data_IF_968988476570
#
_entry.id   IF_968988476570
#
_cell.length_a   1.000
_cell.length_b   1.000
_cell.length_c   1.000
_cell.angle_alpha   90.00
_cell.angle_beta   90.00
_cell.angle_gamma   90.00
#
_symmetry.space_group_name_H-M   'P 1'
#
loop_
_entity.id
_entity.type
_entity.pdbx_description
1 polymer ?
#
# COMPACT_ATOMS: atom_id res chain seq x y z
N UNK A 1 17.83 43.13 -13.44
CA UNK A 1 18.14 41.95 -14.07
C UNK A 1 18.04 41.08 -13.78
N UNK A 2 17.13 40.43 -14.17
CA UNK A 2 16.53 38.57 -13.47
C UNK A 2 17.44 37.84 -12.65
N UNK A 3 16.60 37.43 -11.60
CA UNK A 3 17.06 36.12 -10.82
C UNK A 3 15.68 35.24 -11.53
N UNK A 4 16.34 34.36 -12.12
CA UNK A 4 16.00 33.29 -12.99
C UNK A 4 15.25 32.10 -12.06
N UNK A 5 14.51 32.20 -10.98
CA UNK A 5 13.67 31.08 -10.60
C UNK A 5 13.77 29.71 -11.30
N UNK A 6 14.75 28.76 -11.30
CA UNK A 6 14.63 27.43 -11.92
C UNK A 6 13.68 26.64 -11.27
N UNK A 7 12.45 27.08 -12.04
CA UNK A 7 10.88 26.14 -11.87
C UNK A 7 11.80 24.79 -11.98
N UNK A 8 11.72 23.78 -10.58
CA UNK A 8 12.45 22.16 -11.09
C UNK A 8 10.90 21.48 -11.38
N UNK A 9 10.52 21.15 -12.12
CA UNK A 9 9.67 19.84 -12.69
C UNK A 9 8.55 19.28 -11.54
N UNK A 10 7.42 19.66 -10.45
CA UNK A 10 7.38 18.73 -9.91
C UNK A 10 6.26 17.73 -10.82
N UNK A 11 6.73 16.70 -11.08
CA UNK A 11 6.13 15.67 -11.51
C UNK A 11 4.67 14.89 -10.94
N UNK A 12 3.57 15.61 -11.28
CA UNK A 12 1.72 15.55 -10.72
C UNK A 12 1.86 13.91 -11.57
N UNK A 13 0.82 13.12 -11.03
CA UNK A 13 0.05 11.74 -11.52
C UNK A 13 0.24 11.64 -13.14
N UNK A 14 -0.62 12.88 -13.16
CA UNK A 14 -1.32 13.48 -14.86
C UNK A 14 -0.30 13.69 -15.42
N UNK A 15 1.24 13.93 -15.35
CA UNK A 15 2.52 14.41 -16.14
C UNK A 15 3.19 13.20 -16.17
N UNK A 16 3.04 12.01 -15.03
CA UNK A 16 3.61 10.92 -15.04
C UNK A 16 3.00 10.24 -15.98
N UNK A 17 1.76 9.87 -15.92
CA UNK A 17 0.55 9.12 -16.81
C UNK A 17 0.66 9.50 -18.00
N UNK A 18 0.96 10.79 -18.49
CA UNK A 18 1.13 11.83 -20.07
C UNK A 18 2.96 11.36 -20.59
N UNK A 19 3.56 11.06 -19.92
CA UNK A 19 4.80 11.43 -20.31
C UNK A 19 5.21 9.65 -20.35
N UNK A 20 4.53 8.40 -19.65
CA UNK A 20 4.65 7.01 -19.37
C UNK A 20 3.89 6.64 -20.84
N UNK A 21 3.02 6.88 -21.01
CA UNK A 21 1.51 6.46 -22.35
C UNK A 21 1.08 4.87 -21.25
N UNK A 22 0.68 5.21 -20.27
CA UNK A 22 0.16 4.29 -19.10
C UNK A 22 -1.16 4.53 -18.92
N UNK A 23 -2.33 3.69 -19.08
CA UNK A 23 -3.50 4.11 -19.12
C UNK A 23 -4.06 4.08 -17.43
N UNK A 24 -4.92 4.95 -16.71
CA UNK A 24 -5.54 4.42 -15.86
C UNK A 24 -6.30 3.24 -16.12
N UNK A 25 -5.83 2.78 -14.65
CA UNK A 25 -6.40 1.35 -14.59
C UNK A 25 -7.31 1.30 -13.49
N UNK A 26 -8.59 0.58 -14.40
CA UNK A 26 -9.80 0.62 -12.85
C UNK A 26 -9.37 -0.40 -11.57
N UNK A 27 -9.54 -0.11 -10.73
CA UNK A 27 -10.04 -1.27 -9.63
C UNK A 27 -11.18 -1.70 -9.84
N UNK A 28 -10.36 -3.19 -9.29
CA UNK A 28 -11.33 -4.33 -9.59
C UNK A 28 -12.04 -3.90 -8.10
N UNK A 29 -13.32 -3.99 -8.61
CA UNK A 29 -14.81 -4.80 -7.74
C UNK A 29 -14.28 -6.20 -7.68
N UNK A 30 -13.81 -6.45 -6.68
CA UNK A 30 -14.17 -8.30 -6.25
C UNK A 30 -14.83 -8.92 -7.35
N UNK A 31 -14.08 -9.49 -8.52
CA UNK A 31 -14.23 -10.34 -9.34
C UNK A 31 -14.28 -11.39 -8.65
N UNK A 32 -15.11 -12.37 -8.95
CA UNK A 32 -15.35 -14.09 -8.12
C UNK A 32 -14.04 -14.49 -8.68
N UNK A 33 -13.14 -14.99 -7.25
CA UNK A 33 -12.05 -16.00 -7.82
C UNK A 33 -12.43 -17.20 -8.01
N UNK A 34 -12.06 -18.17 -8.84
CA UNK A 34 -11.84 -19.09 -9.35
C UNK A 34 -10.73 -20.11 -8.53
N UNK A 35 -11.34 -20.81 -8.58
CA UNK A 35 -10.49 -21.83 -7.35
C UNK A 35 -9.00 -22.14 -8.47
N UNK A 36 -7.93 -21.65 -7.89
CA UNK A 36 -6.73 -22.60 -8.27
C UNK A 36 -6.61 -23.90 -7.54
N UNK A 37 -5.20 -24.34 -8.23
CA UNK A 37 -5.19 -25.90 -7.62
C UNK A 37 -4.80 -26.04 -6.40
N UNK A 38 -4.75 -26.66 -5.41
CA UNK A 38 -4.47 -26.94 -4.10
C UNK A 38 -3.00 -26.90 -4.10
N UNK A 39 -2.44 -26.20 -2.89
CA UNK A 39 -0.83 -26.09 -2.90
C UNK A 39 -0.18 -27.40 -2.31
N UNK A 40 0.70 -27.78 -2.41
CA UNK A 40 1.37 -28.96 -1.98
C UNK A 40 1.94 -29.26 -0.69
N UNK A 41 1.32 -30.64 0.24
CA UNK A 41 1.07 -30.48 1.90
C UNK A 41 2.82 -30.08 1.91
N UNK A 42 2.60 -29.85 3.53
CA UNK A 42 3.57 -29.19 4.11
C UNK A 42 5.32 -30.65 4.56
N UNK A 43 6.20 -30.34 3.85
CA UNK A 43 7.19 -31.13 3.85
C UNK A 43 7.78 -30.50 5.72
N UNK A 44 9.02 -31.37 5.74
CA UNK A 44 9.49 -32.22 6.94
C UNK A 44 10.42 -30.84 7.64
N UNK A 45 10.19 -30.33 8.50
CA UNK A 45 10.50 -29.87 9.54
C UNK A 45 12.34 -28.96 8.93
N UNK A 46 11.89 -27.79 8.43
CA UNK A 46 13.33 -27.20 7.96
C UNK A 46 13.09 -26.37 6.34
N UNK A 47 11.85 -27.13 5.59
CA UNK A 47 11.56 -26.80 4.19
C UNK A 47 11.19 -25.68 4.17
N UNK A 48 11.52 -24.76 3.95
CA UNK A 48 10.21 -23.20 3.14
C UNK A 48 9.17 -24.07 2.70
N UNK A 49 7.92 -23.85 2.91
CA UNK A 49 6.60 -24.32 1.91
C UNK A 49 6.84 -24.15 0.75
N UNK A 50 7.04 -25.12 0.07
CA UNK A 50 6.95 -24.83 -1.64
C UNK A 50 5.48 -24.55 -2.24
N UNK A 51 5.76 -23.32 -2.64
CA UNK A 51 4.40 -22.26 -3.01
C UNK A 51 4.13 -23.27 -4.49
N UNK A 52 2.98 -22.81 -5.19
CA UNK A 52 2.71 -23.37 -6.80
C UNK A 52 3.18 -24.00 -7.19
N UNK A 53 3.42 -25.21 -8.34
CA UNK A 53 4.50 -25.89 -9.07
C UNK A 53 4.12 -24.96 -10.24
N UNK A 54 4.69 -23.95 -10.91
CA UNK A 54 4.92 -23.34 -12.04
C UNK A 54 5.54 -22.26 -12.46
N UNK A 55 5.16 -21.53 -13.63
CA UNK A 55 5.82 -20.34 -13.78
C UNK A 55 5.63 -19.58 -12.85
N UNK A 56 6.16 -18.23 -12.05
CA UNK A 56 5.92 -17.28 -11.58
C UNK A 56 4.58 -16.18 -12.73
N UNK A 57 3.44 -15.80 -11.92
CA UNK A 57 2.38 -15.32 -12.04
C UNK A 57 2.66 -14.33 -12.84
N UNK A 58 2.02 -13.54 -13.68
CA UNK A 58 2.17 -12.30 -14.20
C UNK A 58 1.03 -11.53 -13.30
N UNK A 59 1.55 -10.53 -13.24
CA UNK A 59 1.15 -9.35 -12.78
C UNK A 59 0.24 -8.29 -13.12
N UNK A 60 -0.64 -8.11 -12.61
CA UNK A 60 -1.70 -7.08 -12.98
C UNK A 60 -1.16 -5.59 -12.40
N UNK A 61 0.14 -5.22 -12.66
CA UNK A 61 0.65 -4.10 -11.72
C UNK A 61 -0.49 -2.22 -11.53
N UNK A 62 -0.70 -2.32 -12.96
CA UNK A 62 -1.73 -1.10 -13.28
C UNK A 62 -2.86 -1.24 -12.33
N UNK A 63 -3.07 -2.26 -11.83
CA UNK A 63 -4.49 -2.05 -10.69
C UNK A 63 -4.01 -2.98 -9.49
N UNK A 64 -2.75 -3.05 -9.00
CA UNK A 64 -2.42 -3.04 -7.99
C UNK A 64 -1.98 -1.69 -7.28
N UNK A 65 -2.24 -1.35 -6.42
CA UNK A 65 -1.99 0.26 -5.53
C UNK A 65 -0.53 0.05 -4.64
N UNK A 66 0.18 1.27 -5.38
CA UNK A 66 1.87 1.18 -5.59
C UNK A 66 2.57 0.92 -3.90
N UNK A 67 1.84 1.22 -2.90
CA UNK A 67 2.43 1.06 -1.89
C UNK A 67 2.16 -0.52 -1.04
N UNK A 68 1.55 -1.26 -2.04
CA UNK A 68 1.81 -2.84 -1.63
C UNK A 68 2.86 -3.95 -2.30
N UNK A 69 3.32 -3.35 -3.25
CA UNK A 69 4.56 -3.97 -3.85
C UNK A 69 6.13 -3.62 -4.39
N UNK A 70 5.34 -1.82 -4.40
CA UNK A 70 6.59 -1.41 -4.50
C UNK A 70 7.40 -0.28 -3.54
N UNK A 71 6.02 -0.13 -2.92
CA UNK A 71 6.38 1.22 -1.58
C UNK A 71 6.48 2.26 -2.19
N UNK A 72 6.39 3.60 -1.12
CA UNK A 72 5.72 4.44 -1.54
C UNK A 72 7.01 5.34 -1.54
N UNK A 73 7.92 4.49 -0.11
CA UNK A 73 9.56 5.23 0.35
C UNK A 73 9.79 6.94 0.23
N UNK A 74 9.26 7.18 0.96
CA UNK A 74 9.33 8.78 1.04
C UNK A 74 9.76 9.32 2.58
N UNK A 75 10.12 10.31 2.24
CA UNK A 75 10.39 11.37 3.58
C UNK A 75 9.33 11.73 4.72
N UNK A 76 8.25 11.98 4.02
CA UNK A 76 7.17 12.10 4.39
C UNK A 76 5.68 11.65 4.02
N UNK A 77 5.06 11.48 5.05
CA UNK A 77 3.66 10.99 4.85
C UNK A 77 2.65 11.66 5.82
N UNK A 78 1.23 11.41 5.04
CA UNK A 78 0.19 11.94 6.13
C UNK A 78 -1.08 10.93 5.87
N UNK A 79 -1.44 10.58 7.29
CA UNK A 79 -2.47 9.82 6.55
C UNK A 79 -4.11 9.87 7.06
N UNK A 80 -4.98 10.73 6.57
CA UNK A 80 -6.36 10.95 7.05
C UNK A 80 -7.14 9.51 7.21
N UNK A 81 -7.51 9.27 8.35
CA UNK A 81 -8.89 8.43 8.49
C UNK A 81 -10.06 9.40 8.39
N UNK A 82 -10.83 9.07 7.31
CA UNK A 82 -12.40 9.63 7.36
C UNK A 82 -13.23 8.88 7.64
N UNK A 83 -14.63 9.29 7.31
CA UNK A 83 -16.35 8.66 7.33
C UNK A 83 -16.65 9.40 6.11
N UNK A 84 -17.66 9.10 5.78
CA UNK A 84 -18.39 9.00 4.98
C UNK A 84 -19.67 9.38 5.18
N UNK A 85 -20.87 10.14 4.95
CA UNK A 85 -22.26 10.17 5.47
C UNK A 85 -23.29 9.26 4.67
N UNK A 86 -22.86 8.60 3.65
CA UNK A 86 -23.66 7.23 3.02
C UNK A 86 -22.87 6.62 2.06
N UNK A 87 -23.23 5.71 1.33
CA UNK A 87 -22.64 4.85 0.55
C UNK A 87 -22.73 5.67 -0.87
N UNK A 88 -23.13 6.65 -1.06
CA UNK A 88 -23.68 7.71 -2.58
C UNK A 88 -22.65 7.92 -2.24
N UNK A 89 -22.12 9.28 -0.95
CA UNK A 89 -21.21 9.75 -0.93
C UNK A 89 -20.01 9.47 -0.92
N UNK A 90 -19.96 8.52 -0.72
CA UNK A 90 -18.95 7.18 -0.24
C UNK A 90 -18.08 7.36 -1.94
N UNK A 91 -18.92 6.67 -2.77
CA UNK A 91 -19.42 6.21 -4.55
C UNK A 91 -18.61 7.41 -5.09
N UNK A 92 -19.12 8.83 -4.95
CA UNK A 92 -18.74 9.75 -5.74
C UNK A 92 -17.33 10.68 -4.70
N UNK A 93 -17.25 9.94 -3.59
CA UNK A 93 -15.31 10.39 -3.11
C UNK A 93 -14.58 9.44 -3.52
N UNK A 94 -15.46 8.39 -3.67
CA UNK A 94 -13.73 7.25 -3.92
C UNK A 94 -13.52 7.28 -5.78
N UNK A 95 -14.77 7.83 -6.49
CA UNK A 95 -14.56 7.57 -7.96
C UNK A 95 -13.96 9.27 -8.33
N UNK A 96 -13.34 10.31 -7.46
CA UNK A 96 -12.57 11.53 -7.02
C UNK A 96 -11.17 10.78 -6.36
N UNK A 97 -11.23 10.09 -5.85
CA UNK A 97 -9.61 9.79 -5.69
C UNK A 97 -9.10 8.58 -5.98
N UNK A 98 -9.61 7.96 -6.66
CA UNK A 98 -8.63 6.80 -7.48
C UNK A 98 -8.26 7.07 -8.81
N UNK A 99 -8.85 8.28 -9.67
CA UNK A 99 -7.58 9.26 -10.44
C UNK A 99 -6.41 9.99 -9.81
N UNK A 100 -6.29 9.40 -8.13
CA UNK A 100 -5.10 9.94 -7.83
C UNK A 100 -4.50 8.94 -7.26
N UNK A 101 -5.07 7.56 -7.12
CA UNK A 101 -4.21 6.45 -5.99
C UNK A 101 -3.01 6.63 -7.37
N UNK A 102 -1.74 5.48 -6.63
CA UNK A 102 -0.65 5.42 -6.99
C UNK A 102 -0.73 3.98 -7.41
N UNK A 103 -0.70 3.57 -9.10
CA UNK A 103 -0.55 2.08 -8.74
C UNK A 103 1.00 1.94 -8.80
N UNK A 104 1.36 0.19 -8.52
CA UNK A 104 2.44 -0.34 -8.59
C UNK A 104 3.18 -0.37 -9.81
N UNK A 105 2.90 -0.72 -10.78
CA UNK A 105 3.68 -0.10 -12.20
C UNK A 105 4.40 1.85 -12.26
N UNK A 106 3.22 2.24 -11.95
CA UNK A 106 4.12 4.14 -11.56
C UNK A 106 5.31 3.57 -10.91
N UNK A 107 5.43 3.45 -9.45
CA UNK A 107 6.10 3.56 -8.39
C UNK A 107 7.47 2.73 -8.79
N UNK A 108 7.26 1.29 -9.12
CA UNK A 108 8.52 0.98 -10.01
C UNK A 108 9.48 1.16 -11.12
N UNK A 109 8.52 2.22 -11.90
CA UNK A 109 9.12 2.71 -12.68
C UNK A 109 9.22 4.43 -12.03
N UNK A 110 8.73 4.90 -11.05
CA UNK A 110 9.63 5.82 -10.57
C UNK A 110 10.96 5.26 -9.96
N UNK A 111 11.21 3.95 -9.08
CA UNK A 111 11.98 3.87 -8.38
C UNK A 111 13.38 4.13 -8.85
N UNK A 112 12.84 3.00 -10.60
CA UNK A 112 13.75 2.67 -11.76
C UNK A 112 14.66 3.90 -12.04
N UNK A 113 13.70 4.76 -12.26
CA UNK A 113 14.55 6.80 -12.60
C UNK A 113 15.32 7.00 -11.61
N UNK A 114 14.60 7.16 -9.99
CA UNK A 114 15.30 7.65 -9.04
C UNK A 114 17.10 6.30 -8.79
N UNK A 115 16.42 5.26 -8.58
CA UNK A 115 17.98 3.92 -8.83
C UNK A 115 18.91 5.00 -9.75
N UNK A 116 18.71 4.97 -10.99
CA UNK A 116 19.38 5.43 -12.45
C UNK A 116 20.06 7.16 -12.11
N UNK A 117 19.37 7.84 -11.67
CA UNK A 117 19.39 9.48 -11.60
C UNK A 117 20.54 9.19 -9.88
N UNK A 118 20.30 8.54 -9.38
CA UNK A 118 21.24 8.37 -8.56
C UNK A 118 22.65 7.93 -8.66
N UNK A 119 22.76 6.95 -9.79
CA UNK A 119 23.91 6.26 -9.94
C UNK A 119 24.86 7.29 -10.73
N UNK A 120 24.12 8.19 -11.70
CA UNK A 120 24.41 8.96 -12.82
C UNK A 120 24.71 10.46 -12.09
N UNK A 121 24.41 10.67 -10.87
CA UNK A 121 25.10 12.06 -10.05
C UNK A 121 23.74 13.41 -10.56
N UNK A 122 22.39 12.66 -11.10
CA UNK A 122 21.59 13.14 -12.19
C UNK A 122 20.52 14.27 -11.05
N UNK A 123 19.78 15.26 -11.15
CA UNK A 123 18.98 15.32 -10.44
C UNK A 123 17.36 14.59 -10.54
N UNK A 124 17.88 14.37 -9.18
CA UNK A 124 16.96 12.79 -8.55
C UNK A 124 15.57 13.26 -8.80
N UNK A 125 14.62 12.55 -9.21
CA UNK A 125 13.19 13.03 -9.06
C UNK A 125 12.58 13.34 -8.23
N UNK A 126 11.25 13.76 -8.02
CA UNK A 126 10.46 13.85 -6.88
C UNK A 126 9.56 13.52 -6.89
N UNK A 127 8.11 12.62 -6.37
CA UNK A 127 7.04 12.58 -6.33
C UNK A 127 5.86 12.63 -5.13
N UNK A 128 4.80 13.18 -5.54
CA UNK A 128 3.64 12.88 -3.99
C UNK A 128 2.72 11.24 -4.82
N UNK A 129 2.65 10.70 -3.76
CA UNK A 129 1.65 9.56 -4.00
C UNK A 129 0.73 9.08 -2.60
N UNK A 130 -0.29 9.04 -3.42
CA UNK A 130 -1.41 8.19 -3.01
C UNK A 130 -1.68 7.01 -3.19
N UNK A 131 -2.55 6.47 -1.60
CA UNK A 131 -2.82 5.12 -1.25
C UNK A 131 -4.09 5.43 -0.84
N UNK A 132 -4.87 4.43 -1.14
CA UNK A 132 -6.50 4.40 -0.47
C UNK A 132 -6.75 2.40 0.37
N UNK A 133 -7.55 3.08 1.55
CA UNK A 133 -7.55 2.08 2.01
C UNK A 133 -9.09 2.15 2.51
N UNK A 134 -10.30 0.58 2.85
CA UNK A 134 -10.77 0.71 3.64
C UNK A 134 -11.55 -0.28 4.78
N UNK A 135 -12.12 0.32 5.50
CA UNK A 135 -11.95 -0.93 6.69
C UNK A 135 -13.39 -1.54 6.68
N UNK A 136 -13.62 -2.89 6.80
CA UNK A 136 -14.63 -3.56 7.03
C UNK A 136 -16.23 -2.91 6.79
N UNK A 137 -16.07 -2.11 8.10
CA UNK A 137 -17.37 -0.64 8.24
C UNK A 137 -17.57 0.46 7.13
N UNK A 138 -16.24 0.74 6.35
CA UNK A 138 -16.50 1.28 5.50
C UNK A 138 -16.87 0.50 4.38
N UNK A 139 -16.42 -0.68 4.18
CA UNK A 139 -16.98 -1.96 2.83
C UNK A 139 -18.61 -1.74 2.92
N UNK A 140 -18.95 -1.79 4.32
CA UNK A 140 -20.30 -2.18 4.74
C UNK A 140 -21.19 -0.69 4.09
N UNK A 141 -20.62 0.26 4.85
CA UNK A 141 -21.09 1.21 4.73
C UNK A 141 -21.19 1.99 2.82
N UNK A 142 -20.55 1.48 2.23
CA UNK A 142 -20.42 1.74 0.82
C UNK A 142 -21.28 0.93 0.39
N UNK A 143 -22.24 -0.11 0.84
CA UNK A 143 -22.62 -1.47 0.33
C UNK A 143 -22.39 -2.99 -0.36
N UNK A 144 -21.23 -2.70 0.05
CA UNK A 144 -20.45 -4.39 -0.49
C UNK A 144 -21.28 -5.37 -0.13
N UNK A 145 -21.62 -6.51 -0.65
CA UNK A 145 -22.93 -7.38 -0.49
C UNK A 145 -22.09 -8.29 0.85
N UNK A 146 -23.19 -8.77 2.00
CA UNK A 146 -23.14 -9.25 2.76
C UNK A 146 -21.88 -10.82 2.54
N UNK A 147 -22.22 -11.56 1.49
CA UNK A 147 -21.50 -12.57 0.52
C UNK A 147 -20.14 -12.13 0.79
N UNK A 148 -19.86 -11.19 0.54
CA UNK A 148 -18.54 -10.12 0.11
C UNK A 148 -17.85 -9.97 1.42
N UNK A 149 -18.35 -9.46 2.03
CA UNK A 149 -17.90 -8.96 3.59
C UNK A 149 -17.72 -10.18 4.07
N UNK A 150 -18.44 -11.00 4.37
CA UNK A 150 -18.28 -12.45 5.09
C UNK A 150 -16.98 -13.35 4.41
N UNK A 151 -16.46 -13.22 3.10
CA UNK A 151 -15.05 -13.98 2.71
C UNK A 151 -14.41 -13.48 2.91
N UNK A 152 -14.04 -12.13 3.49
CA UNK A 152 -13.10 -11.66 4.25
C UNK A 152 -12.38 -12.37 5.64
N UNK A 153 -11.02 -12.22 5.88
CA UNK A 153 -10.31 -13.14 7.05
C UNK A 153 -11.21 -12.22 8.43
N UNK A 154 -11.40 -13.60 9.49
CA UNK A 154 -11.75 -12.72 10.51
C UNK A 154 -11.15 -12.05 11.59
N UNK A 155 -9.62 -11.53 11.15
CA UNK A 155 -9.13 -10.31 11.67
C UNK A 155 -9.95 -8.92 11.13
N UNK A 156 -9.88 -9.43 9.79
CA UNK A 156 -10.65 -7.55 9.23
C UNK A 156 -11.97 -7.36 9.47
N UNK A 157 -12.45 -8.89 9.78
CA UNK A 157 -14.29 -8.63 9.81
C UNK A 157 -14.01 -8.49 11.33
N UNK A 158 -13.39 -8.34 12.36
CA UNK A 158 -13.46 -7.98 13.72
C UNK A 158 -12.94 -6.49 13.92
N UNK A 159 -11.83 -6.22 13.30
CA UNK A 159 -11.08 -5.24 13.37
C UNK A 159 -10.34 -5.27 14.58
N UNK A 160 -9.33 -4.35 14.51
CA UNK A 160 -8.25 -4.41 15.54
C UNK A 160 -8.50 -4.06 16.95
N UNK A 161 -9.60 -2.91 17.48
CA UNK A 161 -10.40 -2.70 18.73
C UNK A 161 -10.72 -4.18 18.81
N UNK A 162 -11.73 -5.04 18.64
CA UNK A 162 -12.26 -5.73 19.24
C UNK A 162 -10.87 -7.36 19.48
N UNK A 163 -9.69 -6.90 18.56
CA UNK A 163 -8.49 -7.90 18.90
C UNK A 163 -7.48 -7.81 19.38
N UNK A 164 -7.64 -6.63 20.52
CA UNK A 164 -6.56 -6.26 21.05
C UNK A 164 -6.06 -7.10 22.37
N UNK A 165 -6.83 -8.02 23.23
CA UNK A 165 -6.21 -8.87 23.87
C UNK A 165 -5.43 -10.21 23.10
N UNK A 166 -5.57 -10.58 21.79
CA UNK A 166 -5.02 -10.88 21.12
C UNK A 166 -3.30 -10.72 20.51
N UNK A 167 -3.50 -9.25 20.73
CA UNK A 167 -2.11 -8.30 20.10
C UNK A 167 -1.42 -7.75 21.22
N UNK A 168 -1.91 -8.07 22.51
CA UNK A 168 -1.62 -7.86 24.06
C UNK A 168 -1.84 -6.11 24.41
N UNK A 169 -2.38 -5.89 23.64
CA UNK A 169 -2.91 -4.32 23.89
C UNK A 169 -4.10 -4.08 25.38
N UNK A 170 -3.66 -3.97 26.14
CA UNK A 170 -4.30 -4.15 27.45
C UNK A 170 -3.69 -2.87 28.75
N UNK A 171 -4.09 -2.58 29.37
CA UNK A 171 -4.00 -1.83 30.75
C UNK A 171 -3.91 -0.54 30.10
N UNK A 172 -2.44 0.30 30.08
CA UNK A 172 -2.17 1.59 29.86
C UNK A 172 -2.70 1.82 28.33
N UNK A 173 -2.53 0.50 27.34
CA UNK A 173 -1.91 0.19 26.05
C UNK A 173 -3.50 -0.18 25.59
N UNK A 174 -4.38 -0.08 26.36
CA UNK A 174 -6.05 -1.17 26.56
C UNK A 174 -6.81 0.30 25.43
N UNK A 175 -7.40 -0.76 24.72
CA UNK A 175 -8.03 0.51 23.37
C UNK A 175 -9.31 1.56 23.61
N UNK A 176 -9.44 1.28 25.09
CA UNK A 176 -9.96 2.67 25.68
C UNK A 176 -9.04 4.01 25.84
N UNK A 177 -7.85 4.32 25.54
CA UNK A 177 -7.30 5.28 25.59
C UNK A 177 -6.00 5.08 24.05
N UNK A 178 -6.71 4.41 22.72
CA UNK A 178 -6.12 4.74 21.58
C UNK A 178 -6.81 6.21 21.41
N UNK A 179 -6.10 6.91 20.32
CA UNK A 179 -6.02 8.15 19.71
C UNK A 179 -7.52 7.93 18.66
N UNK A 180 -7.10 7.07 18.51
CA UNK A 180 -8.03 6.67 16.77
C UNK A 180 -9.59 6.23 16.93
N UNK A 181 -10.11 6.73 16.50
CA UNK A 181 -12.01 6.62 16.16
C UNK A 181 -11.51 5.22 16.36
N UNK A 182 -13.16 4.83 16.61
CA UNK A 182 -13.80 3.48 16.58
C UNK A 182 -14.66 3.13 15.19
N UNK A 183 -14.91 4.50 14.58
CA UNK A 183 -15.58 4.61 12.90
C UNK A 183 -15.10 4.58 11.82
N UNK A 184 -13.40 4.48 11.84
CA UNK A 184 -13.15 5.11 10.62
C UNK A 184 -13.76 3.84 9.48
N UNK A 185 -14.10 4.77 8.41
CA UNK A 185 -14.85 3.93 7.10
C UNK A 185 -13.47 3.78 6.21
N UNK A 186 -12.48 4.30 6.16
CA UNK A 186 -11.06 4.75 5.35
C UNK A 186 -10.73 5.61 5.87
N UNK A 187 -8.60 5.35 5.37
CA UNK A 187 -7.71 6.25 5.13
C UNK A 187 -7.26 6.85 3.74
N UNK A 188 -6.82 7.45 3.82
CA UNK A 188 -6.11 8.10 2.40
C UNK A 188 -4.49 8.23 3.23
N UNK A 189 -3.43 7.28 2.50
CA UNK A 189 -1.79 7.47 3.06
C UNK A 189 -1.85 8.37 1.48
N UNK A 190 -1.13 9.62 2.16
CA UNK A 190 -0.26 10.37 1.12
C UNK A 190 1.20 10.35 1.73
N UNK A 191 1.75 10.20 0.95
CA UNK A 191 3.48 10.17 0.74
C UNK A 191 4.15 11.15 -0.28
N UNK A 192 5.23 11.75 0.17
CA UNK A 192 5.85 12.62 -1.13
C UNK A 192 7.18 12.85 -0.18
N UNK A 193 8.15 13.02 -1.22
CA UNK A 193 9.86 13.75 -0.77
C UNK A 193 9.58 15.01 -0.29
N UNK A 194 8.56 16.09 -0.46
CA UNK A 194 8.94 17.10 -0.04
C UNK A 194 7.45 17.73 1.03
N UNK A 195 7.84 18.15 2.08
CA UNK A 195 6.65 18.54 2.60
C UNK A 195 5.76 19.20 2.38
N UNK A 196 6.09 20.41 1.14
CA UNK A 196 5.11 21.13 0.63
C UNK A 196 4.45 20.12 -0.06
N UNK A 197 4.55 19.62 -1.00
CA UNK A 197 3.84 18.54 -1.99
C UNK A 197 3.19 18.13 -1.05
N UNK A 198 3.57 17.12 0.15
CA UNK A 198 2.50 16.49 1.02
C UNK A 198 1.49 17.36 1.43
N UNK A 199 1.62 18.41 2.15
CA UNK A 199 1.19 19.69 2.31
C UNK A 199 -0.22 20.03 1.54
N UNK A 200 0.23 20.16 0.57
CA UNK A 200 -0.71 20.38 -0.66
C UNK A 200 -1.71 19.23 -0.83
N UNK A 201 -0.89 17.69 -1.24
CA UNK A 201 -1.71 16.90 -1.66
C UNK A 201 -3.00 16.65 -0.13
N UNK A 202 -2.32 16.75 0.78
CA UNK A 202 -3.44 16.48 2.09
C UNK A 202 -4.48 17.83 2.23
N UNK A 203 -4.14 19.04 1.88
CA UNK A 203 -5.22 19.72 1.64
C UNK A 203 -6.23 19.76 1.04
N UNK A 204 -6.00 19.31 -0.41
CA UNK A 204 -6.61 18.91 -1.74
C UNK A 204 -7.55 17.90 -1.26
N UNK A 205 -6.47 16.41 -0.89
CA UNK A 205 -7.87 15.10 0.04
C UNK A 205 -8.49 15.55 0.75
N UNK A 206 -8.02 16.49 1.76
CA UNK A 206 -8.95 16.96 3.11
C UNK A 206 -10.29 17.76 2.31
N UNK A 207 -10.09 18.76 1.42
CA UNK A 207 -11.02 19.52 0.81
C UNK A 207 -12.30 18.63 0.12
N UNK A 208 -11.71 17.14 -0.51
CA UNK A 208 -12.06 16.22 -1.28
C UNK A 208 -13.19 15.52 -0.77
N UNK A 209 -12.52 15.15 0.71
CA UNK A 209 -13.26 14.77 1.53
C UNK A 209 -14.54 15.50 2.56
N UNK A 210 -14.22 16.64 2.48
CA UNK A 210 -15.12 17.33 3.60
C UNK A 210 -16.34 17.78 2.16
N UNK A 211 -15.80 18.20 0.89
CA UNK A 211 -17.31 18.69 0.01
C UNK A 211 -17.98 17.29 -0.51
N UNK A 212 -17.55 16.37 -0.04
CA UNK A 212 -18.37 15.28 -0.07
C UNK A 212 -19.24 14.17 1.02
N UNK A 213 -19.09 15.35 2.37
CA UNK A 213 -19.59 15.52 3.53
C UNK A 213 -19.34 14.50 4.31
N UNK A 214 -18.24 14.38 4.18
CA UNK A 214 -17.40 13.15 4.68
C UNK A 214 -16.15 14.14 6.01
N UNK A 215 -16.17 13.20 7.48
CA UNK A 215 -15.39 13.83 8.66
C UNK A 215 -14.41 13.18 8.84
N UNK A 216 -13.19 14.13 8.90
CA UNK A 216 -11.81 13.38 9.37
C UNK A 216 -11.36 13.49 10.71
N UNK A 217 -11.48 12.39 12.05
CA UNK A 217 -11.59 12.43 13.24
C UNK A 217 -10.30 12.41 13.55
N UNK A 218 -9.13 11.75 12.11
CA UNK A 218 -7.93 11.52 12.83
C UNK A 218 -6.51 11.99 11.63
N UNK A 219 -5.94 12.66 11.89
CA UNK A 219 -4.92 13.01 11.13
C UNK A 219 -3.43 12.59 11.94
N UNK A 220 -2.47 11.79 11.37
CA UNK A 220 -1.26 11.43 11.49
C UNK A 220 -0.26 12.33 10.54
N UNK A 221 0.50 13.17 10.76
CA UNK A 221 2.10 13.13 10.35
C UNK A 221 3.01 12.19 10.79
N UNK A 222 3.82 11.92 9.65
CA UNK A 222 4.84 10.84 9.84
C UNK A 222 6.52 11.15 8.89
N UNK A 223 7.43 11.30 9.22
CA UNK A 223 8.93 12.03 8.67
C UNK A 223 9.85 11.42 9.21
N UNK A 224 10.53 10.84 7.91
CA UNK A 224 12.10 10.23 8.05
C UNK A 224 12.44 11.11 9.33
N UNK A 225 13.22 10.53 9.97
CA UNK A 225 14.42 11.19 11.09
C UNK A 225 15.45 12.41 10.23
N UNK A 226 15.80 13.53 10.71
CA UNK A 226 16.35 14.53 9.71
C UNK A 226 17.94 14.24 10.17
N UNK A 227 17.93 13.73 11.53
CA UNK A 227 19.35 13.55 12.24
C UNK A 227 19.48 12.06 11.65
N UNK A 228 19.04 11.23 11.53
CA UNK A 228 19.27 9.93 11.42
C UNK A 228 18.71 9.36 10.48
N UNK A 229 18.65 9.82 8.95
CA UNK A 229 17.44 9.46 7.89
C UNK A 229 18.00 7.35 7.77
N UNK A 230 15.90 6.91 7.62
CA UNK A 230 16.06 5.74 7.67
C UNK A 230 16.11 4.77 8.46
N UNK A 231 16.53 5.58 9.90
CA UNK A 231 16.47 4.66 11.61
C UNK A 231 15.50 4.95 12.19
N UNK A 232 15.28 4.00 12.81
CA UNK A 232 13.60 4.83 13.72
C UNK A 232 14.37 4.90 15.32
N UNK A 233 13.25 5.39 15.91
CA UNK A 233 13.36 6.44 17.18
C UNK A 233 14.18 6.31 17.96
N UNK A 234 14.53 4.97 18.63
CA UNK A 234 15.68 4.26 19.27
C UNK A 234 16.95 3.72 18.99
N UNK A 235 17.16 4.65 17.55
CA UNK A 235 18.44 4.44 16.65
C UNK A 235 18.92 3.29 15.82
N UNK A 236 18.40 2.62 15.56
CA UNK A 236 18.18 1.24 14.82
C UNK A 236 17.83 1.52 13.48
N UNK A 237 18.95 0.81 12.38
CA UNK A 237 18.11 1.06 11.11
C UNK A 237 17.25 -0.22 10.98
N UNK A 238 16.11 0.76 10.17
CA UNK A 238 14.61 0.36 9.78
C UNK A 238 14.86 0.20 8.56
N UNK A 239 13.69 -1.00 8.16
CA UNK A 239 13.53 -1.20 6.70
C UNK A 239 14.59 -2.27 5.78
N UNK A 240 15.16 -3.33 6.37
CA UNK A 240 16.46 -3.32 6.22
C UNK A 240 15.93 -4.99 5.10
N UNK A 241 15.21 -5.64 5.97
CA UNK A 241 14.85 -7.33 5.64
C UNK A 241 13.23 -7.00 5.13
N UNK A 242 13.02 -7.16 4.08
CA UNK A 242 11.49 -7.21 2.90
C UNK A 242 11.67 -8.42 2.34
N UNK A 243 10.88 -9.19 2.62
CA UNK A 243 10.49 -10.55 1.36
C UNK A 243 10.59 -10.29 -0.08
N UNK A 244 11.40 -10.60 -0.71
CA UNK A 244 11.22 -10.57 -2.06
C UNK A 244 9.77 -11.17 -2.65
N UNK A 245 9.21 -10.48 -3.71
CA UNK A 245 8.26 -10.82 -4.39
C UNK A 245 8.15 -11.28 -5.81
N UNK A 246 8.01 -12.67 -5.98
CA UNK A 246 8.19 -13.20 -7.15
C UNK A 246 7.29 -12.35 -8.29
N UNK A 247 7.68 -11.88 -9.45
CA UNK A 247 7.36 -11.20 -10.62
C UNK A 247 7.74 -10.00 -9.89
N UNK A 248 8.02 -9.19 -9.09
CA UNK A 248 8.15 -7.75 -9.27
C UNK A 248 10.04 -8.22 -8.45
N UNK A 249 10.61 -8.62 -7.81
CA UNK A 249 12.05 -8.60 -7.15
C UNK A 249 12.79 -10.00 -8.18
N UNK A 250 13.53 -9.23 -8.98
CA UNK A 250 14.81 -10.06 -9.95
C UNK A 250 15.71 -10.59 -8.63
N UNK A 251 15.57 -11.65 -9.06
CA UNK A 251 16.26 -12.75 -8.73
C UNK A 251 18.05 -12.74 -8.93
N UNK A 252 18.55 -12.60 -7.68
CA UNK A 252 20.33 -12.05 -7.99
C UNK A 252 20.73 -13.16 -6.66
N UNK A 253 20.77 -14.18 -6.38
CA UNK A 253 21.73 -15.12 -5.64
C UNK A 253 22.33 -15.76 -6.56
N UNK A 254 23.35 -16.05 -6.81
CA UNK A 254 23.93 -17.23 -7.11
C UNK A 254 24.00 -18.74 -7.20
N UNK A 255 23.37 -18.70 -5.60
CA UNK A 255 23.59 -20.08 -4.90
C UNK A 255 21.50 -20.68 -4.83
N UNK A 256 20.99 -19.76 -4.72
CA UNK A 256 19.42 -20.03 -4.37
C UNK A 256 18.86 -18.90 -6.00
N UNK A 257 17.86 -19.35 -6.96
CA UNK A 257 17.43 -18.84 -7.47
C UNK A 257 15.72 -18.10 -6.92
N UNK A 258 15.62 -18.85 -6.04
CA UNK A 258 14.41 -18.51 -5.22
C UNK A 258 14.67 -17.36 -4.39
N UNK A 259 15.99 -16.88 -4.31
CA UNK A 259 16.15 -15.60 -3.89
C UNK A 259 16.42 -14.19 -4.82
N UNK A 260 15.53 -13.36 -3.89
CA UNK A 260 16.36 -11.81 -4.61
C UNK A 260 17.61 -11.29 -4.43
N UNK A 261 18.01 -10.95 -3.06
CA UNK A 261 19.74 -11.28 -2.46
C UNK A 261 19.94 -12.73 -1.74
N UNK A 262 20.79 -12.58 -1.26
CA UNK A 262 21.13 -13.72 -0.21
C UNK A 262 20.19 -13.60 0.78
N UNK A 263 19.14 -14.64 0.93
CA UNK A 263 18.45 -14.27 2.60
C UNK A 263 17.71 -13.83 2.61
N UNK A 264 17.05 -13.20 0.98
CA UNK A 264 15.75 -12.57 0.80
C UNK A 264 14.85 -13.80 -0.36
N UNK A 265 14.25 -14.80 0.64
CA UNK A 265 13.31 -15.28 0.07
C UNK A 265 12.20 -14.84 -1.17
N UNK A 266 11.56 -15.05 -2.09
CA UNK A 266 10.93 -15.43 -3.21
C UNK A 266 9.93 -15.56 -3.33
N UNK A 267 8.85 -14.84 -2.50
CA UNK A 267 7.43 -15.65 -1.74
C UNK A 267 6.57 -14.81 -2.87
N UNK A 268 5.39 -15.69 -3.15
CA UNK A 268 4.27 -15.71 -3.96
C UNK A 268 3.70 -14.71 -3.72
N UNK A 269 3.09 -14.08 -4.88
CA UNK A 269 2.41 -12.57 -4.50
C UNK A 269 0.92 -12.85 -3.85
N UNK A 270 0.27 -14.05 -3.95
CA UNK A 270 -0.73 -14.62 -3.22
C UNK A 270 -0.97 -13.73 -1.47
N UNK A 271 0.28 -14.39 -0.84
CA UNK A 271 1.13 -13.66 -0.02
C UNK A 271 0.54 -11.94 0.57
N UNK A 272 0.56 -10.74 -0.12
CA UNK A 272 0.53 -9.84 -0.41
C UNK A 272 -0.44 -8.90 -1.09
N UNK A 273 -1.15 -10.10 -2.27
CA UNK A 273 -2.17 -9.35 -2.91
C UNK A 273 -3.34 -10.67 -3.19
N UNK A 274 -4.50 -10.29 -2.78
CA UNK A 274 -5.69 -11.09 -2.64
C UNK A 274 -6.08 -11.33 -4.14
N UNK A 275 -6.41 -13.04 -4.57
CA UNK A 275 -6.51 -13.36 -5.77
C UNK A 275 -5.22 -13.81 -6.53
N UNK A 276 -4.40 -13.47 -6.06
CA UNK A 276 -3.55 -14.68 -6.65
C UNK A 276 -2.83 -15.55 -5.82
N UNK A 277 -1.92 -16.55 -6.42
CA UNK A 277 -1.57 -17.88 -5.57
C UNK A 277 -0.26 -17.43 -4.59
N UNK A 278 -1.17 -18.23 -3.38
CA UNK A 278 -0.52 -17.93 -2.27
C UNK A 278 0.66 -19.71 -1.45
N UNK A 279 1.68 -19.40 -1.53
CA UNK A 279 2.60 -20.12 -0.78
C UNK A 279 2.43 -20.89 0.45
N UNK A 280 1.84 -20.49 1.09
CA UNK A 280 1.39 -20.94 2.55
C UNK A 280 -0.11 -21.14 2.78
N UNK A 281 -0.52 -22.20 2.51
CA UNK A 281 -2.17 -22.77 2.88
C UNK A 281 -2.61 -21.82 3.94
N UNK A 282 -3.63 -20.58 3.29
CA UNK A 282 -4.28 -20.02 4.39
C UNK A 282 -5.09 -21.25 5.12
N UNK A 283 -5.40 -21.27 6.33
CA UNK A 283 -6.76 -21.89 7.07
C UNK A 283 -8.44 -21.48 6.86
N UNK A 284 -7.92 -20.26 6.18
CA UNK A 284 -9.58 -19.14 5.90
C UNK A 284 -9.61 -19.92 4.78
N UNK A 285 -9.48 -20.31 3.75
CA UNK A 285 -9.73 -20.25 2.50
C UNK A 285 -9.55 -19.21 0.97
N UNK A 286 -8.75 -18.09 1.49
CA UNK A 286 -8.64 -17.64 0.23
C UNK A 286 -7.93 -17.65 -0.56
N UNK A 287 -7.64 -18.64 -1.43
CA UNK A 287 -7.12 -18.55 -2.45
C UNK A 287 -7.68 -18.28 -3.41
#
# INVERSE_FOLDING_TARGET
>A
MDQAKSAKQTLTRRAFVRGTGLGAGVIVTAAACTPGAPPGGPGPNGSTPTGPTGPTPELQLSNIQGNILAGFNKDHQRMLFFTFPSGAAAKQLLSTLQEQVANSEEVLAFNSRYKAAASSNSPLPSATWLNLALTHAGLTALGVSRSDLQAFPDSFRQGMRARSGLIGDSGPSAPSNWITSNADHAVVILAADRLSDLSDAARTATSQIKNAGGTIPFDQAGAAREDEPGHEHFGFKDGVSQPGIRGVTTPNNPDDPNQGVPGQDLLWPGEFVLGYPTQIPTGDGLN
#
